data_IF_767596658516
#
_entry.id   IF_767596658516
#
_cell.length_a   1.000
_cell.length_b   1.000
_cell.length_c   1.000
_cell.angle_alpha   90.00
_cell.angle_beta   90.00
_cell.angle_gamma   90.00
#
_symmetry.space_group_name_H-M   'P 1'
#
loop_
_entity.id
_entity.type
_entity.pdbx_description
1 polymer ?
#
# COMPACT_ATOMS: atom_id res chain seq x y z
N UNK A 1 -12.69 26.48 21.55
CA UNK A 1 -12.04 24.83 21.45
C UNK A 1 -13.06 23.74 21.15
N UNK A 2 -14.29 24.04 21.97
CA UNK A 2 -14.34 22.49 21.86
C UNK A 2 -15.25 22.57 20.41
N UNK A 3 -15.78 23.22 19.68
CA UNK A 3 -15.84 22.67 17.97
C UNK A 3 -14.82 21.96 17.25
N UNK A 4 -13.70 22.81 18.08
CA UNK A 4 -12.09 21.99 17.00
C UNK A 4 -12.27 20.72 17.02
N UNK A 5 -12.10 20.20 18.69
CA UNK A 5 -11.77 18.71 19.00
C UNK A 5 -12.93 18.07 18.48
N UNK A 6 -14.52 18.47 18.21
CA UNK A 6 -15.78 17.88 17.71
C UNK A 6 -15.55 17.65 16.01
N UNK A 7 -14.20 18.06 15.69
CA UNK A 7 -14.11 18.51 14.11
C UNK A 7 -14.07 16.55 13.50
N UNK A 8 -14.73 16.30 12.64
CA UNK A 8 -14.91 14.99 12.39
C UNK A 8 -13.30 14.00 11.91
N UNK A 9 -12.26 15.20 11.23
CA UNK A 9 -10.94 14.39 10.74
C UNK A 9 -10.49 14.47 12.57
N UNK A 10 -10.42 15.25 13.57
CA UNK A 10 -10.06 14.91 14.39
C UNK A 10 -10.63 13.67 15.84
N UNK A 11 -11.86 14.14 15.24
CA UNK A 11 -12.34 12.08 15.77
C UNK A 11 -11.75 11.71 15.00
N UNK A 12 -11.92 11.39 13.88
CA UNK A 12 -10.98 10.06 12.76
C UNK A 12 -9.91 10.06 13.84
N UNK A 13 -8.95 11.14 13.71
CA UNK A 13 -7.52 10.72 13.90
C UNK A 13 -7.53 10.15 15.38
N UNK A 14 -8.59 10.46 17.04
CA UNK A 14 -8.95 9.91 18.02
C UNK A 14 -8.80 8.55 18.02
N UNK A 15 -10.04 8.13 17.02
CA UNK A 15 -10.18 6.68 17.13
C UNK A 15 -8.85 5.50 16.30
N UNK A 16 -8.49 6.25 15.09
CA UNK A 16 -7.34 5.61 14.68
C UNK A 16 -6.45 4.99 15.64
N UNK A 17 -5.95 6.20 16.04
CA UNK A 17 -5.39 6.05 17.91
C UNK A 17 -5.70 5.28 19.08
N UNK A 18 -7.38 5.42 18.91
CA UNK A 18 -7.71 4.53 20.11
C UNK A 18 -7.43 2.90 19.40
N UNK A 19 -8.12 2.48 18.19
CA UNK A 19 -9.04 1.07 17.35
C UNK A 19 -8.58 0.80 16.25
N UNK A 20 -7.62 1.38 15.82
CA UNK A 20 -6.73 1.25 14.50
C UNK A 20 -4.70 0.96 14.68
N UNK A 21 -4.83 0.20 15.76
CA UNK A 21 -3.04 0.15 15.80
C UNK A 21 -2.49 -0.68 14.67
N UNK A 22 -3.32 -1.91 14.21
CA UNK A 22 -2.25 -2.19 13.22
C UNK A 22 -2.71 -1.60 11.51
N UNK A 23 -3.55 -0.71 11.62
CA UNK A 23 -3.32 -0.12 10.29
C UNK A 23 -2.62 1.26 10.26
N UNK A 24 -2.67 1.82 11.45
CA UNK A 24 -1.31 2.68 12.09
C UNK A 24 0.03 2.45 11.72
N UNK A 25 0.26 0.76 12.15
CA UNK A 25 1.53 0.92 11.88
C UNK A 25 2.20 0.89 10.80
N UNK A 26 1.30 0.75 9.63
CA UNK A 26 2.39 0.88 7.99
C UNK A 26 2.10 2.39 7.95
N UNK A 27 1.74 3.17 8.79
CA UNK A 27 1.79 4.34 8.49
C UNK A 27 3.25 4.71 8.85
N UNK A 28 3.54 4.45 10.14
CA UNK A 28 4.32 4.61 11.17
C UNK A 28 5.93 3.83 10.65
N UNK A 29 5.70 2.54 9.70
CA UNK A 29 6.32 1.99 9.04
C UNK A 29 7.32 2.70 7.78
N UNK A 30 6.27 3.64 7.22
CA UNK A 30 6.59 4.21 6.04
C UNK A 30 7.16 6.01 6.71
N UNK A 31 6.88 6.45 8.01
CA UNK A 31 7.37 7.23 8.57
C UNK A 31 8.70 7.02 8.52
N UNK A 32 9.12 5.87 9.12
CA UNK A 32 10.65 5.57 9.58
C UNK A 32 11.26 5.47 7.93
N UNK A 33 10.77 4.67 7.50
CA UNK A 33 11.50 4.53 6.16
C UNK A 33 11.62 5.77 5.35
N UNK A 34 11.24 6.57 5.05
CA UNK A 34 11.44 7.79 4.74
C UNK A 34 12.16 8.65 5.76
N UNK A 35 12.25 8.77 6.89
CA UNK A 35 13.14 9.47 7.74
C UNK A 35 14.44 9.01 8.01
N UNK A 36 14.65 8.61 7.30
CA UNK A 36 15.70 7.35 7.39
C UNK A 36 15.82 6.74 8.41
N UNK A 37 15.37 6.29 9.45
CA UNK A 37 15.34 5.39 10.73
C UNK A 37 15.21 4.01 10.86
N UNK A 38 14.54 3.75 9.42
CA UNK A 38 14.70 2.26 8.77
C UNK A 38 14.86 1.80 7.66
N UNK A 39 15.99 1.16 7.85
CA UNK A 39 16.48 0.29 6.33
C UNK A 39 17.28 1.03 6.07
N UNK A 40 18.09 1.87 6.98
CA UNK A 40 19.12 3.40 6.07
C UNK A 40 20.20 2.22 5.31
N UNK A 41 21.02 1.52 6.24
CA UNK A 41 22.10 0.44 5.61
C UNK A 41 21.79 -0.54 4.63
N UNK A 42 20.72 -0.88 3.79
CA UNK A 42 19.72 -1.43 2.94
C UNK A 42 19.56 -0.23 1.59
N UNK A 43 19.65 0.72 2.02
CA UNK A 43 19.17 2.05 1.03
C UNK A 43 17.33 1.66 0.85
N UNK A 44 17.02 1.35 1.77
CA UNK A 44 15.08 1.45 1.82
C UNK A 44 14.80 2.95 1.53
N UNK A 45 15.36 3.96 2.22
CA UNK A 45 14.66 5.40 2.10
C UNK A 45 15.11 5.94 0.75
N UNK A 46 16.30 5.72 -0.02
CA UNK A 46 16.62 5.86 -1.78
C UNK A 46 15.37 5.25 -2.05
N UNK A 47 14.97 4.08 -2.21
CA UNK A 47 14.12 3.37 -3.16
C UNK A 47 12.86 4.67 -3.35
N UNK A 48 12.07 5.48 -2.19
CA UNK A 48 11.05 6.28 -2.15
C UNK A 48 11.98 7.70 -2.80
N UNK A 49 13.14 8.18 -2.03
CA UNK A 49 13.57 9.58 -2.65
C UNK A 49 13.68 9.32 -4.15
N UNK A 50 14.47 8.17 -4.72
CA UNK A 50 15.30 8.49 -5.96
C UNK A 50 14.52 7.03 -7.12
N UNK A 51 13.50 7.02 -7.22
CA UNK A 51 12.74 5.93 -7.36
C UNK A 51 13.02 5.58 -9.13
N UNK A 52 13.42 5.01 -8.98
CA UNK A 52 14.21 3.90 -10.59
C UNK A 52 12.75 3.42 -11.53
N UNK A 53 12.99 3.49 -12.66
CA UNK A 53 12.07 2.85 -13.57
C UNK A 53 12.61 3.26 -14.93
N UNK A 54 13.01 1.66 -15.38
CA UNK A 54 13.61 1.96 -16.60
C UNK A 54 14.76 2.36 -17.25
N UNK A 55 15.60 2.11 -15.85
CA UNK A 55 17.06 2.63 -15.77
C UNK A 55 17.25 4.33 -15.28
N UNK A 56 16.11 5.12 -15.43
CA UNK A 56 16.20 6.29 -15.15
C UNK A 56 15.12 6.48 -13.72
N UNK A 57 15.22 7.94 -13.43
CA UNK A 57 14.83 8.70 -12.31
C UNK A 57 13.93 9.75 -12.98
N UNK A 58 12.88 9.90 -13.24
CA UNK A 58 12.27 11.08 -14.28
C UNK A 58 10.70 10.75 -14.11
N UNK A 59 9.86 11.72 -14.58
CA UNK A 59 8.99 12.16 -14.45
C UNK A 59 7.51 10.54 -14.25
N UNK A 60 7.77 9.50 -14.86
CA UNK A 60 7.61 8.60 -15.20
C UNK A 60 7.31 7.63 -13.80
N UNK A 61 8.36 7.60 -13.43
CA UNK A 61 9.54 6.75 -12.34
C UNK A 61 8.25 7.53 -10.91
N UNK A 62 8.43 8.83 -10.56
CA UNK A 62 7.50 9.40 -9.96
C UNK A 62 6.07 8.89 -9.75
N UNK A 63 5.37 9.72 -11.18
CA UNK A 63 4.05 8.85 -11.58
C UNK A 63 3.17 7.61 -11.12
N UNK A 64 4.13 6.53 -11.91
CA UNK A 64 3.98 5.39 -11.16
C UNK A 64 3.99 5.15 -9.66
N UNK A 65 5.33 5.86 -8.36
CA UNK A 65 4.96 5.62 -7.14
C UNK A 65 3.74 6.47 -6.65
N UNK A 66 3.51 7.57 -7.32
CA UNK A 66 2.19 8.65 -6.92
C UNK A 66 0.90 7.49 -7.06
N UNK A 67 0.96 7.01 -8.57
CA UNK A 67 0.05 6.06 -8.49
C UNK A 67 -0.34 5.02 -7.79
N UNK A 68 1.16 4.19 -7.18
CA UNK A 68 0.89 3.06 -6.19
C UNK A 68 0.89 4.29 -4.66
N UNK A 69 1.09 5.23 -4.51
CA UNK A 69 0.68 5.99 -3.40
C UNK A 69 -1.22 6.78 -3.15
N UNK A 70 -1.40 6.90 -4.10
CA UNK A 70 -3.05 6.70 -4.36
C UNK A 70 -3.76 5.42 -4.15
N UNK A 71 -3.43 4.27 -4.72
CA UNK A 71 -3.64 3.06 -4.11
C UNK A 71 -3.66 2.69 -2.89
N UNK A 72 -2.55 2.92 -2.03
CA UNK A 72 -2.50 2.56 -0.25
C UNK A 72 -3.06 3.48 -0.10
N UNK A 73 -3.41 4.67 -0.04
CA UNK A 73 -4.54 6.17 0.05
C UNK A 73 -5.71 5.08 0.24
N UNK A 74 -6.27 4.88 -0.82
CA UNK A 74 -7.50 4.52 -1.40
C UNK A 74 -7.97 3.38 -0.44
N UNK A 75 -7.07 2.03 -0.32
CA UNK A 75 -7.01 1.35 0.37
C UNK A 75 -7.31 1.21 2.36
N UNK A 76 -6.41 2.44 2.52
CA UNK A 76 -6.72 2.99 3.80
C UNK A 76 -7.92 3.65 4.00
N UNK A 77 -8.35 4.41 3.10
CA UNK A 77 -9.52 4.74 3.25
C UNK A 77 -11.11 4.28 3.19
N UNK A 78 -10.93 3.14 2.02
CA UNK A 78 -11.74 2.22 1.92
C UNK A 78 -12.02 1.14 3.38
N UNK A 79 -10.55 0.75 3.76
CA UNK A 79 -10.99 -0.04 5.06
C UNK A 79 -11.03 0.30 6.15
N UNK A 80 -10.54 2.04 6.59
CA UNK A 80 -11.12 2.62 7.17
C UNK A 80 -12.38 2.60 7.54
N UNK A 81 -13.28 2.76 6.76
CA UNK A 81 -14.56 3.18 6.43
C UNK A 81 -15.39 2.18 6.51
N UNK A 82 -14.89 0.81 5.79
CA UNK A 82 -15.81 0.11 6.59
C UNK A 82 -15.86 -0.87 7.87
N UNK A 83 -14.52 -0.52 8.55
CA UNK A 83 -14.45 -1.01 10.08
C UNK A 83 -15.28 0.23 10.80
N UNK A 84 -15.18 1.75 10.33
CA UNK A 84 -15.73 2.44 11.21
C UNK A 84 -17.05 3.82 10.93
N UNK A 85 -17.24 3.46 9.60
CA UNK A 85 -18.58 4.10 9.41
C UNK A 85 -19.39 4.57 10.53
N UNK A 86 -19.94 3.09 10.59
CA UNK A 86 -21.03 2.99 11.67
C UNK A 86 -20.70 3.88 12.69
N UNK A 87 -19.82 4.19 13.36
CA UNK A 87 -19.48 5.26 14.30
C UNK A 87 -20.14 6.66 14.20
N UNK A 88 -20.26 6.63 12.97
CA UNK A 88 -20.21 8.15 12.40
C UNK A 88 -21.96 8.13 11.14
N UNK A 89 -23.08 7.96 12.40
CA UNK A 89 -24.22 7.77 11.24
C UNK A 89 -24.51 9.29 10.36
N UNK A 90 -24.02 10.32 10.79
CA UNK A 90 -24.74 11.31 9.87
C UNK A 90 -24.01 11.30 8.70
N UNK A 91 -23.17 10.23 8.05
CA UNK A 91 -22.51 10.31 6.85
C UNK A 91 -23.63 9.20 6.00
N UNK A 92 -24.37 8.38 6.57
CA UNK A 92 -25.83 7.95 6.13
C UNK A 92 -26.34 9.17 5.37
N UNK A 93 -26.73 10.34 6.24
CA UNK A 93 -27.67 10.98 5.42
C UNK A 93 -27.28 11.91 4.24
N UNK A 94 -26.03 11.90 4.22
CA UNK A 94 -24.90 12.43 2.55
C UNK A 94 -24.93 11.44 1.45
N UNK A 95 -24.87 12.61 0.08
CA UNK A 95 -25.43 11.99 -1.31
C UNK A 95 -23.94 11.41 -1.34
N UNK A 96 -22.44 11.85 -1.05
CA UNK A 96 -21.62 11.18 -1.40
C UNK A 96 -20.60 10.69 0.51
N UNK A 97 -21.65 9.85 1.03
CA UNK A 97 -20.26 9.62 2.55
C UNK A 97 -19.01 8.85 2.32
N UNK A 98 -18.87 7.79 1.26
CA UNK A 98 -17.22 7.90 1.58
C UNK A 98 -16.25 8.85 0.93
N UNK A 99 -17.00 9.99 -0.03
CA UNK A 99 -15.59 11.20 -0.53
C UNK A 99 -15.28 11.90 0.80
N UNK A 100 -16.96 12.29 1.31
CA UNK A 100 -16.64 13.39 2.64
C UNK A 100 -15.95 12.57 3.85
N UNK A 101 -15.65 11.20 4.04
CA UNK A 101 -15.38 10.55 5.09
C UNK A 101 -13.74 10.41 4.66
N UNK A 102 -12.94 9.92 3.32
CA UNK A 102 -11.63 10.38 3.02
C UNK A 102 -11.38 11.56 2.62
N UNK A 103 -11.94 12.66 2.78
CA UNK A 103 -11.69 13.93 2.59
C UNK A 103 -11.61 14.22 4.12
N UNK A 104 -12.34 13.48 5.30
CA UNK A 104 -11.88 14.08 6.66
C UNK A 104 -10.80 13.02 7.22
N UNK A 105 -10.37 12.38 6.36
CA UNK A 105 -9.47 10.70 7.45
C UNK A 105 -7.88 11.13 6.18
N UNK A 106 -7.93 12.66 6.06
CA UNK A 106 -6.66 12.75 5.41
C UNK A 106 -5.59 12.98 5.93
N UNK A 107 -5.38 13.69 7.55
CA UNK A 107 -4.78 14.10 8.11
C UNK A 107 -3.23 13.58 8.65
N UNK A 108 -3.29 12.16 8.64
CA UNK A 108 -2.09 11.23 8.19
C UNK A 108 -1.60 11.19 7.08
N UNK A 109 -2.37 10.89 5.96
CA UNK A 109 -2.19 11.12 4.37
C UNK A 109 -1.15 12.45 4.44
N UNK A 110 -1.72 13.12 4.70
CA UNK A 110 -1.00 14.61 4.40
C UNK A 110 -0.05 14.82 4.85
N UNK A 111 0.00 14.33 6.22
CA UNK A 111 1.29 14.55 7.39
C UNK A 111 2.52 13.95 6.50
N UNK A 112 2.17 12.30 6.63
CA UNK A 112 2.83 11.55 5.63
C UNK A 112 3.56 12.20 4.53
N UNK A 113 2.87 12.94 3.23
CA UNK A 113 2.95 13.73 1.84
C UNK A 113 4.13 14.67 1.97
N UNK A 114 3.77 15.76 3.49
CA UNK A 114 4.72 16.74 3.78
C UNK A 114 5.99 16.36 4.30
N UNK A 115 6.16 15.21 5.40
CA UNK A 115 7.08 14.28 5.29
C UNK A 115 7.95 14.07 4.31
N UNK A 116 7.52 13.38 3.77
CA UNK A 116 8.60 12.83 1.93
C UNK A 116 8.66 14.00 1.41
N UNK A 117 7.76 14.85 1.05
CA UNK A 117 8.23 16.70 0.36
C UNK A 117 9.61 16.39 0.75
N UNK A 118 9.31 16.75 1.86
CA UNK A 118 10.36 17.47 2.82
C UNK A 118 11.92 16.80 2.47
N UNK A 119 11.95 15.63 2.87
CA UNK A 119 12.72 14.47 2.99
C UNK A 119 13.19 14.28 0.97
N UNK A 120 12.34 14.52 -0.01
CA UNK A 120 13.01 14.42 -0.76
C UNK A 120 13.62 15.53 -1.04
N UNK A 121 13.63 16.85 -1.05
CA UNK A 121 13.46 18.23 -1.46
C UNK A 121 15.41 18.22 -0.45
N UNK A 122 15.43 17.83 0.82
CA UNK A 122 16.60 17.79 1.32
C UNK A 122 17.65 16.66 0.69
N UNK A 123 17.36 14.85 0.07
CA UNK A 123 17.80 14.50 -0.29
C UNK A 123 18.52 14.94 -1.56
N UNK A 124 17.58 15.60 -2.49
CA UNK A 124 18.02 16.25 -3.91
C UNK A 124 18.92 17.06 -3.67
N UNK A 125 18.73 17.90 -2.71
CA UNK A 125 20.16 18.95 -2.27
C UNK A 125 21.18 18.81 -1.98
N UNK A 126 21.16 17.80 -0.93
CA UNK A 126 22.67 16.77 -0.08
C UNK A 126 23.23 16.16 -1.29
N UNK A 127 22.67 15.38 -2.26
CA UNK A 127 23.17 15.27 -3.26
C UNK A 127 23.49 15.71 -5.33
N UNK A 128 22.98 17.25 -4.27
CA UNK A 128 23.96 17.93 -6.01
C UNK A 128 22.72 17.88 -6.84
N UNK A 129 21.91 16.74 -6.40
CA UNK A 129 20.56 17.22 -7.52
C UNK A 129 19.61 18.12 -8.32
N UNK A 130 19.52 18.38 -6.70
CA UNK A 130 18.23 19.92 -6.73
C UNK A 130 18.63 20.92 -8.12
N UNK A 131 18.03 20.79 -9.24
CA UNK A 131 17.33 21.93 -9.91
C UNK A 131 16.06 22.18 -9.75
N UNK A 132 15.01 23.28 -9.90
CA UNK A 132 13.98 23.67 -9.59
C UNK A 132 13.12 22.79 -11.05
N UNK A 133 13.34 23.29 -11.94
CA UNK A 133 12.75 22.30 -13.23
C UNK A 133 12.27 20.95 -12.95
N UNK A 134 13.75 19.86 -12.53
CA UNK A 134 13.62 18.94 -12.56
C UNK A 134 12.93 18.40 -11.19
N UNK A 135 12.96 18.76 -9.77
CA UNK A 135 12.22 18.76 -8.69
C UNK A 135 10.61 18.97 -9.20
N UNK A 136 10.46 19.85 -9.47
CA UNK A 136 9.12 20.38 -10.10
C UNK A 136 8.51 19.24 -11.04
N UNK A 137 9.17 18.21 -11.97
CA UNK A 137 8.66 17.52 -12.59
C UNK A 137 8.57 16.36 -11.64
N UNK A 138 9.53 16.06 -11.36
CA UNK A 138 9.10 14.85 -10.33
C UNK A 138 8.21 14.79 -9.29
N UNK A 139 8.16 16.14 -8.80
CA UNK A 139 6.97 16.36 -7.65
C UNK A 139 5.50 16.22 -8.28
N UNK A 140 5.32 16.88 -9.85
CA UNK A 140 4.27 16.69 -10.68
C UNK A 140 3.91 15.43 -11.09
N UNK A 141 5.17 14.62 -10.93
CA UNK A 141 4.55 12.89 -11.15
C UNK A 141 3.99 12.46 -10.08
N UNK A 142 4.68 12.28 -9.27
CA UNK A 142 3.98 11.80 -7.80
C UNK A 142 2.09 12.60 -7.57
N UNK A 143 2.27 14.18 -7.96
CA UNK A 143 0.77 14.31 -7.50
C UNK A 143 0.04 13.77 -8.52
N UNK A 144 0.20 14.18 -9.68
CA UNK A 144 -0.64 13.83 -10.35
C UNK A 144 -0.84 11.92 -10.64
N UNK A 145 -0.20 11.13 -10.65
CA UNK A 145 -0.36 9.87 -10.26
C UNK A 145 -0.76 9.26 -9.31
N UNK A 146 -1.22 9.67 -8.29
CA UNK A 146 -1.83 10.09 -7.25
C UNK A 146 -3.11 10.70 -7.08
N UNK A 147 -3.31 11.96 -7.73
CA UNK A 147 -4.86 12.27 -8.60
C UNK A 147 -5.40 11.22 -9.34
N UNK A 148 -4.83 10.65 -10.47
CA UNK A 148 -5.43 9.74 -11.41
C UNK A 148 -5.88 8.70 -10.41
N UNK A 149 -4.92 8.22 -9.88
CA UNK A 149 -5.63 6.78 -8.99
C UNK A 149 -7.03 7.34 -8.25
N UNK A 150 -6.70 8.34 -7.41
CA UNK A 150 -7.81 8.96 -6.92
C UNK A 150 -8.83 8.95 -7.70
N UNK A 151 -8.77 9.72 -8.49
CA UNK A 151 -9.87 10.15 -9.41
C UNK A 151 -10.14 8.94 -10.11
N UNK A 152 -10.05 7.48 -10.74
CA UNK A 152 -10.07 6.45 -10.91
C UNK A 152 -10.96 5.89 -9.90
N UNK A 153 -10.46 5.52 -8.98
CA UNK A 153 -11.20 4.78 -7.82
C UNK A 153 -12.41 5.71 -7.14
N UNK A 154 -12.36 7.22 -7.20
CA UNK A 154 -13.28 7.83 -6.55
C UNK A 154 -14.66 7.42 -7.83
N UNK A 155 -14.50 7.67 -9.30
CA UNK A 155 -15.38 7.71 -10.00
C UNK A 155 -15.96 5.98 -10.49
N UNK A 156 -15.25 5.36 -9.79
CA UNK A 156 -15.79 4.09 -9.90
C UNK A 156 -16.82 3.73 -8.68
N UNK A 157 -16.59 3.96 -7.36
CA UNK A 157 -17.09 3.99 -6.31
C UNK A 157 -18.27 4.76 -6.53
N UNK A 158 -18.41 6.01 -7.28
CA UNK A 158 -19.71 6.73 -7.05
C UNK A 158 -20.82 6.02 -8.61
N UNK A 159 -19.73 5.64 -9.56
CA UNK A 159 -20.89 4.54 -10.01
C UNK A 159 -21.42 3.73 -9.91
N UNK A 160 -20.97 2.71 -8.85
CA UNK A 160 -21.42 1.77 -8.64
C UNK A 160 -22.38 1.42 -7.20
N UNK A 161 -22.47 3.00 -6.35
CA UNK A 161 -23.35 3.10 -5.49
C UNK A 161 -24.43 3.60 -5.76
N UNK A 162 -25.50 3.50 -5.37
CA UNK A 162 -26.49 4.18 -5.61
C UNK A 162 -26.73 5.12 -3.96
N UNK A 163 -27.49 6.03 -4.70
CA UNK A 163 -27.53 7.04 -3.56
C UNK A 163 -28.67 6.52 -2.78
N UNK A 164 -28.70 7.38 -1.42
CA UNK A 164 -30.19 6.80 -0.66
C UNK A 164 -31.11 7.31 -1.38
N UNK A 165 -31.30 8.04 -2.28
CA UNK A 165 -32.69 8.56 -3.14
C UNK A 165 -32.91 7.89 -3.86
N UNK A 166 -31.69 6.82 -4.85
CA UNK A 166 -32.20 5.51 -5.62
C UNK A 166 -32.34 4.31 -4.68
N UNK A 167 -31.61 4.12 -3.28
CA UNK A 167 -32.27 3.19 -2.50
C UNK A 167 -33.80 3.37 -1.83
N UNK A 168 -34.19 4.69 -1.75
CA UNK A 168 -35.71 4.57 -1.14
C UNK A 168 -36.53 5.08 -2.83
N UNK A 169 -36.28 4.65 -3.59
CA UNK A 169 -36.93 4.89 -5.37
C UNK A 169 -37.18 6.16 -5.48
N UNK A 170 -37.26 7.40 -4.84
CA UNK A 170 -37.51 8.50 -4.87
C UNK A 170 -36.80 9.13 -6.48
N UNK A 171 -36.73 8.02 -7.47
CA UNK A 171 -36.18 8.28 -8.46
C UNK A 171 -36.63 7.99 -9.68
N UNK A 172 -38.59 8.25 -10.05
CA UNK A 172 -39.05 7.92 -10.79
C UNK A 172 -40.75 8.60 -10.35
N UNK A 173 -41.50 8.83 -11.43
CA UNK A 173 -42.64 9.51 -11.18
C UNK A 173 -43.70 8.34 -10.74
N UNK A 174 -43.30 7.47 -10.12
CA UNK A 174 -43.78 6.25 -9.10
C UNK A 174 -44.24 6.72 -8.14
N UNK A 175 -45.11 6.78 -7.35
CA UNK A 175 -45.91 6.92 -5.43
C UNK A 175 -44.96 6.00 -4.76
N UNK A 176 -44.06 6.74 -3.96
CA UNK A 176 -43.10 5.97 -3.15
C UNK A 176 -43.85 4.79 -2.64
N UNK A 177 -43.83 3.88 -2.91
CA UNK A 177 -43.86 2.80 -1.58
C UNK A 177 -43.72 3.06 -0.27
N UNK A 178 -44.32 2.85 0.72
CA UNK A 178 -44.69 3.59 1.81
C UNK A 178 -43.42 2.82 2.23
N UNK A 179 -42.12 3.51 2.38
CA UNK A 179 -41.24 2.25 3.58
C UNK A 179 -41.49 2.29 5.02
N UNK A 180 -41.83 1.29 5.32
CA UNK A 180 -42.27 0.89 6.75
C UNK A 180 -41.74 1.36 7.96
N UNK A 181 -42.22 2.64 8.02
CA UNK A 181 -41.39 3.67 9.24
C UNK A 181 -42.02 2.90 10.89
N UNK A 182 -42.37 1.67 11.07
CA UNK A 182 -43.31 1.07 12.23
C UNK A 182 -41.86 0.58 13.12
N UNK A 183 -40.59 0.62 12.66
CA UNK A 183 -39.20 0.14 13.87
C UNK A 183 -38.59 1.39 13.80
N UNK A 184 -38.08 0.37 15.11
CA UNK A 184 -37.13 1.35 15.90
C UNK A 184 -36.02 2.78 15.37
N UNK A 185 -36.53 3.93 16.19
CA UNK A 185 -35.41 4.91 15.57
C UNK A 185 -33.74 4.51 16.00
N UNK A 186 -32.87 4.77 14.82
CA UNK A 186 -31.44 4.37 15.75
C UNK A 186 -31.27 5.35 16.38
N UNK A 187 -31.85 6.55 16.82
CA UNK A 187 -31.33 6.95 18.76
C UNK A 187 -31.83 6.21 19.88
N UNK A 188 -32.89 5.66 19.58
CA UNK A 188 -33.38 4.40 20.69
C UNK A 188 -32.51 3.08 20.51
N UNK A 189 -32.21 2.75 19.30
CA UNK A 189 -31.56 1.50 19.42
C UNK A 189 -29.83 1.42 19.91
N UNK A 190 -29.08 2.66 19.62
CA UNK A 190 -27.57 2.70 19.54
C UNK A 190 -27.52 3.63 20.39
N UNK A 191 -28.18 4.22 21.65
CA UNK A 191 -27.92 5.40 22.37
C UNK A 191 -26.79 5.64 23.28
N UNK A 192 -26.03 4.68 23.29
CA UNK A 192 -24.71 5.09 23.65
C UNK A 192 -22.89 4.58 23.06
N UNK A 193 -23.46 4.12 21.22
CA UNK A 193 -22.02 4.24 20.84
C UNK A 193 -21.76 5.00 19.97
N UNK A 194 -22.40 5.66 19.86
CA UNK A 194 -22.24 7.22 17.91
C UNK A 194 -20.86 8.21 18.80
N UNK A 195 -20.25 8.16 17.91
CA UNK A 195 -19.05 9.34 18.25
C UNK A 195 -19.64 10.52 17.47
N UNK A 196 -20.21 12.06 18.86
CA UNK A 196 -20.72 12.91 18.66
C UNK A 196 -19.56 14.28 17.32
N UNK A 197 -19.88 14.37 16.66
CA UNK A 197 -19.25 14.94 15.66
C UNK A 197 -19.78 16.19 15.18
N UNK A 198 -19.35 17.65 15.59
CA UNK A 198 -19.95 18.48 15.58
C UNK A 198 -19.66 19.94 13.59
N UNK A 199 -18.51 19.19 13.17
CA UNK A 199 -18.15 19.78 11.96
C UNK A 199 -17.58 18.94 11.18
N UNK A 200 -17.91 18.66 9.92
CA UNK A 200 -17.21 18.21 8.89
C UNK A 200 -16.56 19.44 7.79
N UNK A 201 -15.82 18.60 6.73
CA UNK A 201 -15.23 19.08 5.73
C UNK A 201 -15.88 18.37 4.56
N UNK A 202 -16.83 19.27 3.70
CA UNK A 202 -17.59 19.06 2.75
C UNK A 202 -17.05 18.89 1.28
N UNK A 203 -17.15 18.30 0.04
CA UNK A 203 -16.42 17.64 -1.13
C UNK A 203 -15.90 19.53 -1.57
N UNK A 204 -16.62 20.14 -1.01
CA UNK A 204 -15.87 21.95 -1.45
C UNK A 204 -15.43 22.41 -0.39
N UNK A 205 -14.28 21.68 0.37
CA UNK A 205 -14.04 22.19 1.40
C UNK A 205 -14.04 23.47 2.51
N UNK A 206 -15.47 23.18 2.52
CA UNK A 206 -16.60 23.83 3.08
C UNK A 206 -16.68 23.40 4.54
N UNK A 207 -16.38 23.91 5.74
CA UNK A 207 -16.88 23.67 6.89
C UNK A 207 -18.15 23.56 7.17
N UNK A 208 -19.09 21.86 7.66
CA UNK A 208 -20.47 21.94 7.49
C UNK A 208 -20.91 21.36 8.93
N UNK A 209 -21.82 22.02 9.61
CA UNK A 209 -22.27 21.23 10.58
C UNK A 209 -22.91 19.53 10.41
N UNK A 210 -22.42 18.82 11.33
CA UNK A 210 -23.30 17.32 11.25
C UNK A 210 -24.67 17.35 11.44
N UNK A 211 -25.82 16.76 10.89
CA UNK A 211 -26.96 16.73 11.55
C UNK A 211 -27.25 15.65 12.42
N UNK A 212 -28.03 15.92 13.28
CA UNK A 212 -28.08 14.99 14.17
C UNK A 212 -29.27 13.67 13.52
N UNK A 213 -28.94 12.44 13.83
CA UNK A 213 -29.74 11.44 13.10
C UNK A 213 -30.57 10.35 13.60
N UNK A 214 -30.65 10.76 15.17
CA UNK A 214 -31.18 9.93 15.92
C UNK A 214 -32.80 9.46 15.28
N UNK A 215 -33.22 10.27 14.52
CA UNK A 215 -34.61 10.42 14.08
C UNK A 215 -35.41 9.56 13.04
N UNK A 216 -34.05 8.80 12.43
CA UNK A 216 -34.28 8.11 11.45
C UNK A 216 -34.04 7.01 11.25
N UNK A 217 -34.81 5.72 10.77
CA UNK A 217 -35.20 4.78 11.19
C UNK A 217 -34.16 3.38 10.90
N UNK A 218 -33.52 2.90 11.86
CA UNK A 218 -32.07 1.96 11.63
C UNK A 218 -32.12 1.07 10.86
N UNK A 219 -33.26 0.60 10.30
CA UNK A 219 -32.84 -0.14 9.22
C UNK A 219 -32.79 0.23 7.76
N UNK A 220 -32.81 1.70 7.76
CA UNK A 220 -32.15 2.37 6.26
C UNK A 220 -30.43 2.55 6.80
N UNK A 221 -30.55 3.37 7.53
CA UNK A 221 -28.64 3.31 8.16
C UNK A 221 -28.26 1.52 7.51
N UNK A 222 -28.78 0.75 8.69
CA UNK A 222 -27.80 -0.56 8.28
C UNK A 222 -27.36 -0.45 6.85
N UNK A 223 -29.16 -0.47 5.88
CA UNK A 223 -28.78 -0.68 4.33
C UNK A 223 -27.72 -0.46 3.11
N UNK A 224 -27.77 1.21 4.62
CA UNK A 224 -27.00 2.22 3.47
C UNK A 224 -25.20 1.32 3.90
N UNK A 225 -24.87 1.36 5.12
CA UNK A 225 -23.92 0.48 5.60
C UNK A 225 -23.42 -0.64 4.75
N UNK A 226 -24.60 -1.40 4.46
CA UNK A 226 -24.38 -2.95 3.52
C UNK A 226 -23.96 -2.75 2.17
N UNK A 227 -24.57 -1.92 1.73
CA UNK A 227 -24.31 -1.87 -0.01
C UNK A 227 -22.91 -0.97 -0.31
N UNK A 228 -21.96 -0.38 1.25
CA UNK A 228 -20.95 0.02 0.54
C UNK A 228 -19.85 -1.30 0.51
N UNK A 229 -20.50 -2.06 2.01
CA UNK A 229 -19.31 -3.01 1.78
C UNK A 229 -18.38 -3.94 0.34
N UNK A 230 -19.93 -4.16 -0.35
CA UNK A 230 -19.77 -5.19 -1.06
C UNK A 230 -19.15 -4.36 -2.68
N UNK A 231 -19.40 -3.30 -3.06
CA UNK A 231 -18.48 -2.52 -3.79
C UNK A 231 -16.82 -2.45 -3.63
N UNK A 232 -16.16 -2.27 -2.16
CA UNK A 232 -14.90 -2.05 -2.08
C UNK A 232 -14.17 -3.28 -1.84
N UNK A 233 -14.89 -4.77 -1.34
CA UNK A 233 -14.54 -5.85 -2.06
C UNK A 233 -14.20 -6.49 -3.40
N UNK A 234 -15.01 -5.41 -4.02
CA UNK A 234 -14.45 -6.31 -5.26
C UNK A 234 -13.30 -5.17 -6.26
N UNK A 235 -13.47 -4.02 -5.61
CA UNK A 235 -12.79 -3.39 -5.73
C UNK A 235 -10.97 -3.97 -5.41
N UNK A 236 -10.88 -4.65 -4.21
CA UNK A 236 -10.13 -5.41 -3.38
C UNK A 236 -9.71 -6.20 -4.30
N UNK A 237 -10.52 -7.25 -4.73
CA UNK A 237 -10.12 -8.50 -5.18
C UNK A 237 -9.53 -7.84 -6.82
N UNK A 238 -9.77 -6.86 -7.42
CA UNK A 238 -9.55 -6.71 -8.64
C UNK A 238 -8.09 -5.98 -8.73
N UNK A 239 -7.18 -5.33 -7.85
CA UNK A 239 -6.39 -4.70 -7.41
C UNK A 239 -5.37 -5.82 -7.38
N UNK A 240 -5.67 -6.41 -6.22
CA UNK A 240 -5.05 -7.75 -6.34
C UNK A 240 -4.69 -9.18 -7.10
N UNK A 241 -6.05 -8.84 -8.28
CA UNK A 241 -5.51 -9.45 -9.30
C UNK A 241 -4.56 -9.06 -10.43
N UNK A 242 -4.36 -7.74 -10.59
CA UNK A 242 -3.52 -7.26 -11.20
C UNK A 242 -2.40 -6.64 -10.54
N UNK A 243 -1.96 -6.97 -9.33
CA UNK A 243 -0.36 -7.14 -8.65
C UNK A 243 0.11 -8.66 -9.15
N UNK A 244 -0.72 -10.18 -8.79
CA UNK A 244 -0.38 -11.07 -9.40
C UNK A 244 -0.02 -11.05 -11.05
N UNK A 245 -0.72 -10.58 -11.29
CA UNK A 245 -0.47 -9.86 -13.23
C UNK A 245 0.99 -9.79 -13.48
N UNK A 246 1.41 -8.48 -12.91
CA UNK A 246 2.53 -7.39 -12.74
C UNK A 246 3.98 -8.93 -12.25
N UNK A 247 3.53 -9.24 -11.15
CA UNK A 247 4.50 -10.23 -10.84
C UNK A 247 4.87 -11.06 -11.94
N UNK A 248 3.86 -11.74 -12.27
CA UNK A 248 3.89 -12.82 -13.67
C UNK A 248 4.99 -11.98 -14.54
N UNK A 249 4.48 -10.65 -14.90
CA UNK A 249 5.01 -10.14 -16.16
C UNK A 249 6.46 -9.53 -15.83
N UNK A 250 6.75 -10.10 -14.42
CA UNK A 250 8.25 -8.90 -13.95
C UNK A 250 9.43 -9.30 -15.05
N UNK A 251 9.51 -10.36 -15.64
CA UNK A 251 10.51 -10.37 -16.83
C UNK A 251 10.97 -9.96 -17.61
N UNK A 252 9.49 -8.82 -18.18
CA UNK A 252 9.47 -7.92 -18.84
C UNK A 252 10.00 -6.75 -18.63
N UNK A 253 11.23 -5.51 -18.64
CA UNK A 253 11.21 -4.59 -17.85
C UNK A 253 10.09 -3.42 -17.67
N UNK A 254 9.01 -3.33 -19.21
CA UNK A 254 8.24 -2.25 -18.57
C UNK A 254 7.09 -2.19 -17.67
N UNK A 255 7.21 -3.95 -16.90
CA UNK A 255 6.12 -4.27 -15.68
C UNK A 255 7.57 -4.74 -14.83
N UNK A 256 8.30 -4.11 -14.46
CA UNK A 256 9.35 -3.67 -13.30
C UNK A 256 9.43 -2.45 -13.03
N UNK A 257 7.80 -2.27 -11.72
CA UNK A 257 7.57 -0.93 -11.19
C UNK A 257 9.00 -0.56 -10.22
N UNK A 258 8.62 0.92 -10.15
CA UNK A 258 9.87 1.09 -9.03
C UNK A 258 9.47 0.35 -7.70
N UNK A 259 10.54 -0.07 -6.56
CA UNK A 259 10.55 -0.77 -6.02
C UNK A 259 9.89 0.17 -4.94
N UNK A 260 9.84 1.16 -4.29
CA UNK A 260 9.13 1.78 -3.44
C UNK A 260 7.62 2.00 -3.33
N UNK A 261 7.14 1.68 -5.12
CA UNK A 261 5.32 1.32 -5.46
C UNK A 261 5.19 0.01 -4.89
N UNK A 262 6.14 -0.87 -5.52
CA UNK A 262 5.84 -2.42 -4.74
C UNK A 262 5.85 -2.33 -3.31
N UNK A 263 6.36 -1.87 -2.49
CA UNK A 263 6.33 -1.98 -1.01
C UNK A 263 4.89 -1.31 -0.55
N UNK A 264 4.17 -0.27 -1.63
CA UNK A 264 3.42 0.45 -1.11
C UNK A 264 1.93 -0.20 -1.71
N UNK A 265 2.08 -0.84 -2.29
CA UNK A 265 1.29 -2.11 -3.05
C UNK A 265 1.10 -3.18 -1.92
N UNK A 266 2.50 -3.82 -1.32
CA UNK A 266 2.40 -4.89 -1.09
C UNK A 266 2.00 -4.49 0.39
N UNK A 267 1.95 -3.14 1.07
CA UNK A 267 1.27 -2.35 2.51
C UNK A 267 -0.21 -2.34 2.08
N UNK A 268 -0.68 -1.80 1.05
CA UNK A 268 -1.87 -2.31 0.47
C UNK A 268 -2.54 -3.37 0.87
N UNK A 269 -2.00 -4.58 0.26
CA UNK A 269 -2.77 -5.58 0.67
C UNK A 269 -2.65 -6.07 1.72
N UNK A 270 -1.95 -6.29 2.48
CA UNK A 270 -1.74 -6.66 3.86
C UNK A 270 -2.94 -5.68 4.57
N UNK A 271 -2.84 -4.40 4.30
CA UNK A 271 -4.16 -3.89 4.91
C UNK A 271 -5.63 -4.13 4.57
N UNK A 272 -5.92 -4.56 3.38
CA UNK A 272 -7.14 -5.05 2.95
C UNK A 272 -7.30 -6.85 3.30
N UNK A 273 -6.26 -7.39 3.68
CA UNK A 273 -6.53 -8.57 4.55
C UNK A 273 -6.78 -8.79 5.94
N UNK A 274 -6.01 -7.62 6.36
CA UNK A 274 -5.92 -7.42 8.16
C UNK A 274 -7.85 -6.97 8.25
N UNK A 275 -8.23 -5.77 7.27
CA UNK A 275 -9.39 -5.38 6.96
C UNK A 275 -10.63 -6.08 6.91
N UNK A 276 -10.16 -7.56 5.94
CA UNK A 276 -11.24 -8.10 5.56
C UNK A 276 -11.14 -9.21 6.87
N UNK A 277 -9.98 -9.66 7.46
CA UNK A 277 -10.21 -10.52 8.89
C UNK A 277 -10.67 -9.95 10.00
N UNK A 278 -10.02 -8.37 10.11
CA UNK A 278 -10.71 -7.84 11.41
C UNK A 278 -12.83 -8.00 11.29
N UNK A 279 -12.95 -7.42 10.25
CA UNK A 279 -14.50 -7.43 9.73
C UNK A 279 -14.90 -8.28 10.46
N UNK A 280 -14.90 -9.89 9.69
CA UNK A 280 -15.00 -11.41 9.87
C UNK A 280 -14.86 -11.81 11.26
N UNK A 281 -14.19 -11.20 11.36
CA UNK A 281 -14.03 -11.86 13.44
C UNK A 281 -14.48 -11.03 14.64
N UNK A 282 -15.03 -9.88 13.80
CA UNK A 282 -15.22 -9.11 15.00
C UNK A 282 -14.47 -8.78 16.45
N UNK A 283 -15.10 -9.47 17.26
CA UNK A 283 -13.96 -9.56 19.07
C UNK A 283 -13.15 -11.00 18.57
N UNK A 284 -13.04 -11.72 17.65
CA UNK A 284 -12.00 -12.57 17.67
C UNK A 284 -10.38 -12.31 17.08
N UNK A 285 -10.53 -11.10 16.25
CA UNK A 285 -9.60 -10.73 15.58
C UNK A 285 -8.22 -10.87 16.13
N UNK A 286 -7.96 -11.03 17.66
CA UNK A 286 -6.79 -10.54 18.47
C UNK A 286 -6.44 -12.12 18.36
N UNK A 287 -7.20 -12.79 19.15
CA UNK A 287 -6.94 -14.64 19.32
C UNK A 287 -6.11 -14.94 17.59
N UNK A 288 -7.25 -14.68 16.74
CA UNK A 288 -7.18 -15.85 15.47
C UNK A 288 -5.68 -14.91 14.76
N UNK A 289 -5.23 -13.39 15.17
CA UNK A 289 -3.85 -13.17 14.55
C UNK A 289 -3.06 -14.04 15.19
N UNK A 290 -3.33 -14.49 16.59
CA UNK A 290 -2.15 -14.49 17.09
C UNK A 290 -2.04 -16.36 16.75
N UNK A 291 -2.98 -16.58 16.39
CA UNK A 291 -2.65 -18.27 16.11
C UNK A 291 -2.12 -18.40 15.10
N UNK A 292 -2.80 -17.49 13.92
CA UNK A 292 -2.34 -17.28 12.84
C UNK A 292 -0.67 -17.47 12.77
N UNK A 293 0.02 -16.20 13.43
CA UNK A 293 1.14 -15.89 13.74
C UNK A 293 2.28 -17.07 13.98
N UNK A 294 1.04 -18.31 15.29
CA UNK A 294 1.82 -19.37 15.86
C UNK A 294 1.81 -20.14 14.46
N UNK A 295 0.93 -20.71 13.71
CA UNK A 295 0.24 -21.47 12.84
C UNK A 295 1.80 -21.09 11.40
N UNK A 296 2.23 -19.96 11.49
CA UNK A 296 3.39 -19.71 10.44
C UNK A 296 4.42 -19.73 10.99
N UNK A 297 4.77 -19.81 11.75
CA UNK A 297 5.97 -19.83 12.70
C UNK A 297 5.90 -21.47 12.72
N UNK A 298 5.07 -22.67 12.86
CA UNK A 298 5.01 -23.89 12.87
C UNK A 298 5.40 -24.83 11.11
N UNK A 299 4.68 -23.82 10.85
CA UNK A 299 5.08 -24.17 9.07
C UNK A 299 6.29 -23.40 8.81
N UNK A 300 6.70 -22.60 9.01
CA UNK A 300 8.49 -22.23 8.41
C UNK A 300 9.31 -23.18 9.08
N UNK A 301 8.78 -23.31 10.78
CA UNK A 301 9.28 -24.42 11.54
C UNK A 301 9.60 -26.04 10.57
N UNK A 302 8.72 -26.26 10.57
CA UNK A 302 8.84 -27.91 9.65
C UNK A 302 8.94 -27.59 8.19
N UNK A 303 9.96 -26.49 7.67
CA UNK A 303 10.35 -26.27 6.57
C UNK A 303 9.56 -26.39 5.37
N UNK A 304 8.17 -26.22 5.64
CA UNK A 304 7.50 -26.88 4.21
C UNK A 304 7.01 -25.26 3.28
N UNK A 305 7.81 -23.98 3.47
CA UNK A 305 7.74 -23.14 3.15
C UNK A 305 9.19 -22.68 2.99
N UNK A 306 9.75 -23.02 3.48
CA UNK A 306 11.87 -22.84 2.49
C UNK A 306 11.75 -22.96 1.18
N UNK A 307 11.55 -22.04 0.51
CA UNK A 307 12.16 -21.67 -1.15
C UNK A 307 13.17 -21.10 -0.99
N UNK A 308 14.09 -22.50 -1.02
CA UNK A 308 15.55 -22.33 -1.39
C UNK A 308 16.11 -21.30 -2.93
N UNK A 309 16.25 -20.06 -2.71
CA UNK A 309 16.39 -18.96 -3.80
C UNK A 309 18.19 -19.67 -3.78
N UNK A 310 18.53 -20.84 -4.85
CA UNK A 310 19.54 -21.38 -5.20
C UNK A 310 19.98 -19.82 -6.20
N UNK A 311 20.91 -19.46 -6.09
CA UNK A 311 21.93 -19.01 -7.03
C UNK A 311 21.95 -19.89 -8.33
N UNK A 312 21.80 -19.21 -9.68
CA UNK A 312 21.79 -19.94 -10.99
C UNK A 312 23.45 -20.15 -10.97
N UNK A 313 23.91 -21.49 -11.44
CA UNK A 313 24.99 -21.67 -11.53
C UNK A 313 26.05 -22.17 -10.49
N UNK A 314 25.02 -22.55 -9.44
CA UNK A 314 25.99 -23.17 -8.22
C UNK A 314 25.48 -24.31 -8.33
N UNK A 315 26.29 -25.50 -8.01
CA UNK A 315 25.77 -26.62 -8.02
C UNK A 315 25.25 -27.29 -6.44
N UNK A 316 23.88 -27.00 -5.93
CA UNK A 316 23.60 -27.64 -4.82
C UNK A 316 23.51 -28.54 -4.47
N UNK A 317 24.52 -29.71 -3.99
CA UNK A 317 24.54 -30.98 -3.82
C UNK A 317 23.90 -30.93 -2.24
N UNK A 318 23.12 -32.11 -2.24
CA UNK A 318 22.63 -33.07 -0.92
C UNK A 318 23.71 -33.12 0.48
N UNK A 319 25.10 -33.32 -0.17
CA UNK A 319 25.91 -33.16 0.71
C UNK A 319 26.28 -32.69 1.59
N UNK A 320 26.30 -31.98 2.78
CA UNK A 320 26.84 -30.89 3.64
C UNK A 320 28.21 -31.22 2.93
N UNK A 321 28.50 -29.86 3.00
CA UNK A 321 30.92 -29.93 2.47
C UNK A 321 31.11 -29.49 4.24
N UNK A 322 31.67 -30.42 4.86
CA UNK A 322 32.80 -29.83 6.11
C UNK A 322 32.70 -28.25 5.70
N UNK A 323 32.57 -27.00 6.49
CA UNK A 323 33.34 -26.03 6.35
C UNK A 323 34.47 -25.81 7.69
N UNK A 324 35.67 -26.17 7.14
CA UNK A 324 36.95 -26.51 8.19
C UNK A 324 37.74 -25.58 7.04
N UNK A 325 38.60 -25.09 8.01
CA UNK A 325 39.91 -24.23 7.56
C UNK A 325 40.53 -25.10 6.42
N UNK A 326 40.89 -26.36 6.93
CA UNK A 326 41.81 -27.23 6.10
C UNK A 326 40.66 -27.34 4.79
N UNK A 327 40.08 -27.53 5.02
CA UNK A 327 38.89 -27.72 3.29
C UNK A 327 39.20 -26.48 3.02
N UNK A 328 38.91 -25.36 3.43
CA UNK A 328 39.03 -24.26 2.37
C UNK A 328 40.37 -23.76 2.22
N UNK A 329 41.51 -24.54 2.60
CA UNK A 329 43.00 -24.03 2.40
C UNK A 329 43.04 -25.20 1.04
N UNK A 330 42.38 -26.70 1.52
CA UNK A 330 42.34 -27.25 0.07
C UNK A 330 41.70 -26.76 -0.99
N UNK A 331 40.92 -26.35 -0.79
CA UNK A 331 39.89 -25.66 -1.89
C UNK A 331 40.94 -24.06 -2.42
N UNK A 332 41.30 -23.97 -1.75
CA UNK A 332 42.40 -22.61 -2.50
C UNK A 332 43.45 -22.97 -2.62
N UNK A 333 44.13 -24.65 -2.97
CA UNK A 333 45.46 -24.99 -3.22
C UNK A 333 45.77 -24.45 -4.41
N UNK A 334 46.65 -24.29 -5.45
CA UNK A 334 47.17 -23.87 -6.20
C UNK A 334 46.28 -25.21 -7.68
N UNK A 335 46.48 -26.15 -7.58
CA UNK A 335 45.78 -26.84 -8.54
C UNK A 335 44.66 -26.71 -8.51
N UNK A 336 43.43 -26.25 -8.11
CA UNK A 336 41.94 -25.55 -8.15
C UNK A 336 42.19 -24.26 -8.78
N UNK A 337 42.99 -23.53 -8.12
CA UNK A 337 43.32 -22.24 -8.63
C UNK A 337 43.45 -22.23 -10.21
N UNK A 338 44.60 -22.82 -10.95
CA UNK A 338 44.69 -23.38 -11.90
C UNK A 338 44.04 -24.06 -12.83
N UNK A 339 43.39 -24.91 -12.24
CA UNK A 339 41.86 -25.45 -13.07
C UNK A 339 40.94 -24.40 -13.01
N UNK A 340 40.68 -23.59 -12.13
CA UNK A 340 39.43 -22.79 -12.46
C UNK A 340 40.19 -21.13 -13.41
N UNK A 341 41.50 -20.91 -13.57
CA UNK A 341 42.21 -20.15 -13.97
C UNK A 341 41.66 -20.33 -15.49
N UNK A 342 42.07 -22.01 -15.94
CA UNK A 342 42.13 -22.67 -17.70
C UNK A 342 40.47 -22.62 -17.63
N UNK A 343 39.37 -22.97 -17.02
CA UNK A 343 38.04 -23.05 -17.39
C UNK A 343 37.28 -21.61 -17.51
N UNK A 344 37.69 -20.45 -16.65
CA UNK A 344 37.93 -19.03 -16.95
C UNK A 344 38.02 -18.51 -18.28
N UNK A 345 39.48 -18.81 -18.82
CA UNK A 345 40.09 -18.94 -19.70
C UNK A 345 39.19 -19.06 -21.21
N UNK A 346 38.80 -20.66 -20.98
CA UNK A 346 38.29 -21.02 -21.46
C UNK A 346 36.52 -20.22 -21.81
N UNK A 347 36.17 -20.28 -20.65
CA UNK A 347 34.71 -19.43 -21.29
C UNK A 347 34.99 -17.69 -21.51
N UNK A 348 35.71 -17.06 -21.49
CA UNK A 348 36.51 -16.17 -22.11
C UNK A 348 36.68 -16.19 -23.45
N UNK A 349 37.14 -17.19 -24.07
CA UNK A 349 37.77 -17.97 -25.53
C UNK A 349 36.52 -17.69 -25.98
N UNK A 350 35.19 -19.04 -25.06
CA UNK A 350 33.85 -18.32 -25.89
C UNK A 350 33.14 -17.91 -26.46
N UNK A 351 33.13 -16.46 -25.18
CA UNK A 351 32.83 -15.35 -25.38
C UNK A 351 33.55 -14.25 -26.01
N UNK A 352 34.58 -14.77 -26.30
CA UNK A 352 35.70 -14.02 -27.56
C UNK A 352 35.43 -14.28 -28.83
N UNK A 353 35.30 -15.76 -29.32
CA UNK A 353 34.41 -15.70 -30.43
C UNK A 353 33.37 -15.81 -30.99
N UNK A 354 32.28 -15.00 -30.08
CA UNK A 354 31.01 -14.45 -30.73
C UNK A 354 31.44 -13.25 -31.16
N UNK A 355 32.33 -12.42 -31.44
CA UNK A 355 32.88 -11.31 -31.96
C UNK A 355 33.45 -11.15 -33.18
N UNK A 356 33.89 -10.64 -33.67
CA UNK A 356 35.16 -10.02 -35.02
C UNK A 356 35.76 -10.02 -34.49
N UNK A 357 37.09 -10.89 -35.57
CA UNK A 357 39.06 -10.79 -34.64
C UNK A 357 39.35 -9.39 -34.11
N UNK A 358 38.80 -8.24 -35.60
CA UNK A 358 39.52 -6.91 -35.47
C UNK A 358 38.80 -6.25 -34.75
N UNK A 359 38.02 -6.26 -33.73
CA UNK A 359 37.35 -5.11 -33.02
C UNK A 359 37.07 -5.85 -31.52
N UNK A 360 37.59 -5.52 -30.61
CA UNK A 360 37.76 -5.60 -28.83
C UNK A 360 36.16 -5.76 -28.68
N UNK A 361 35.73 -6.53 -28.41
CA UNK A 361 34.65 -6.69 -27.58
C UNK A 361 34.21 -5.60 -26.15
N UNK A 362 33.13 -5.00 -25.66
CA UNK A 362 32.86 -4.39 -24.57
C UNK A 362 32.60 -5.42 -24.00
N UNK A 363 33.21 -5.30 -22.50
CA UNK A 363 33.33 -6.40 -21.66
C UNK A 363 32.75 -5.38 -19.98
N UNK A 364 32.09 -5.95 -19.68
CA UNK A 364 31.61 -5.47 -18.30
C UNK A 364 31.71 -6.02 -17.24
N UNK A 365 32.65 -6.05 -16.05
CA UNK A 365 33.15 -6.22 -14.81
C UNK A 365 32.40 -5.65 -13.88
N UNK A 366 31.60 -6.68 -13.31
CA UNK A 366 30.85 -5.88 -12.20
C UNK A 366 31.19 -6.67 -10.54
N UNK A 367 31.76 -5.36 -9.85
CA UNK A 367 32.38 -6.39 -8.47
C UNK A 367 31.77 -6.44 -7.16
N UNK A 368 31.21 -7.34 -7.05
CA UNK A 368 30.21 -7.15 -5.96
C UNK A 368 31.00 -7.66 -4.58
N UNK A 369 30.76 -7.15 -3.47
CA UNK A 369 31.28 -7.78 -2.30
C UNK A 369 29.76 -8.38 -1.75
N UNK A 370 29.43 -9.61 -2.08
CA UNK A 370 29.44 -10.63 -1.58
C UNK A 370 27.78 -10.77 -1.00
N UNK A 371 27.13 -9.78 -2.29
CA UNK A 371 25.54 -9.86 -2.16
C UNK A 371 24.82 -9.45 -3.63
N UNK A 372 23.77 -11.15 -3.93
CA UNK A 372 23.61 -11.65 -4.91
C UNK A 372 22.91 -10.34 -5.99
N UNK A 373 23.55 -10.51 -7.19
CA UNK A 373 22.71 -9.88 -8.23
C UNK A 373 21.21 -10.14 -7.78
#
# INVERSE_FOLDING_TARGET
MSNLIQSFPIQLLILHLKKNHFLLLFWVILFLMVTFLLGERYGIPLLFLDPEYLGDVSFLSFFILGFAFGAFLMVWNVTSYILHAHHFPFLATLHRPFGVYSLNNSLIPIAFLIVYIIQLLVFQRDEGLLRFPVAALRLGGLFSGAIVFIALSMAYFFSTNKNIFQLLGLKGKEEPTAFDDSGPTWGSTTGHMEIRVATYLNHELRLKAARPVGHYPAALIFRVYRQHHMNALFIELTALLLIVVLGHLIDYPVFRIPAASSILLLFAIVIMVVGAVSYWLKGWKILVSIIGILLIDLIIGQNLLQYKNRAYGIGYAPTEQPYTLDRLQTLNGPAYTDKDKTNMLTILQNWRNKFPADTPPKMVFINCSGGGL
#
